data_IF_194311134331
#
_entry.id   IF_194311134331
#
_cell.length_a   1.000
_cell.length_b   1.000
_cell.length_c   1.000
_cell.angle_alpha   90.00
_cell.angle_beta   90.00
_cell.angle_gamma   90.00
#
_symmetry.space_group_name_H-M   'P 1'
#
loop_
_entity.id
_entity.type
_entity.pdbx_description
1 polymer ?
#
# COMPACT_ATOMS: atom_id res chain seq x y z
N UNK A 1 22.62 2.65 5.67
CA UNK A 1 21.74 4.26 5.58
C UNK A 1 20.27 4.17 5.10
N UNK A 2 19.33 5.17 6.25
CA UNK A 2 18.01 4.71 5.78
C UNK A 2 17.29 4.98 4.28
N UNK A 3 17.90 5.65 3.48
CA UNK A 3 17.75 5.38 1.95
C UNK A 3 18.23 4.14 1.29
N UNK A 4 19.24 3.59 1.70
CA UNK A 4 19.46 2.16 1.27
C UNK A 4 18.28 0.93 1.48
N UNK A 5 18.38 0.83 2.32
CA UNK A 5 17.32 0.06 3.34
C UNK A 5 15.61 0.36 2.21
N UNK A 6 15.61 1.67 2.17
CA UNK A 6 14.04 2.09 1.10
C UNK A 6 14.50 1.58 -0.06
N UNK A 7 15.52 1.60 -0.73
CA UNK A 7 15.74 1.30 -1.97
C UNK A 7 16.12 -0.51 -2.25
N UNK A 8 16.45 -1.22 -1.49
CA UNK A 8 15.80 -2.26 -1.29
C UNK A 8 14.72 -2.88 -0.75
N UNK A 9 14.40 -2.62 -0.29
CA UNK A 9 12.66 -2.83 0.01
C UNK A 9 11.93 -2.34 -1.22
N UNK A 10 11.92 -1.65 -1.94
CA UNK A 10 11.45 -0.85 -3.31
C UNK A 10 11.94 -2.22 -4.58
N UNK A 11 13.40 -2.35 -4.46
CA UNK A 11 13.82 -3.29 -5.24
C UNK A 11 12.77 -4.56 -5.06
N UNK A 12 12.78 -4.93 -4.12
CA UNK A 12 11.87 -6.14 -3.64
C UNK A 12 10.95 -6.11 -4.08
N UNK A 13 9.60 -4.98 -3.70
CA UNK A 13 8.69 -5.09 -4.30
C UNK A 13 8.61 -5.03 -5.56
N UNK A 14 9.35 -4.21 -6.29
CA UNK A 14 8.85 -4.03 -8.10
C UNK A 14 9.62 -5.31 -8.89
N UNK A 15 10.47 -6.30 -7.62
CA UNK A 15 10.66 -7.74 -8.42
C UNK A 15 9.67 -8.17 -8.64
N UNK A 16 8.83 -8.11 -7.24
CA UNK A 16 7.81 -9.27 -6.95
C UNK A 16 6.67 -8.81 -8.09
N UNK A 17 6.53 -7.17 -8.15
CA UNK A 17 5.37 -6.58 -9.25
C UNK A 17 5.39 -6.96 -10.45
N UNK A 18 6.25 -7.53 -10.77
CA UNK A 18 6.57 -7.50 -12.75
C UNK A 18 6.98 -9.22 -12.60
N UNK A 19 6.84 -9.53 -11.06
CA UNK A 19 6.68 -11.61 -11.36
C UNK A 19 5.56 -11.66 -11.89
N UNK A 20 4.66 -10.67 -11.50
CA UNK A 20 3.29 -10.85 -11.75
C UNK A 20 2.69 -10.18 -12.19
N UNK A 21 2.56 -9.42 -13.30
CA UNK A 21 1.98 -8.63 -14.32
C UNK A 21 1.69 -7.37 -13.46
N UNK A 22 2.54 -6.45 -12.61
CA UNK A 22 2.40 -5.71 -11.90
C UNK A 22 1.68 -5.89 -10.61
N UNK A 23 0.87 -6.52 -10.28
CA UNK A 23 0.69 -7.04 -8.49
C UNK A 23 1.45 -7.50 -7.52
N UNK A 24 1.15 -7.05 -6.63
CA UNK A 24 2.16 -7.42 -5.43
C UNK A 24 0.83 -8.51 -4.75
N UNK A 25 1.74 -9.61 -4.85
CA UNK A 25 0.66 -11.21 -4.43
C UNK A 25 2.02 -11.28 -3.04
N UNK A 26 1.31 -10.64 -1.98
CA UNK A 26 1.89 -10.98 -0.47
C UNK A 26 1.41 -11.57 0.25
N UNK A 27 1.64 -12.58 1.19
CA UNK A 27 0.82 -13.13 2.08
C UNK A 27 0.16 -12.34 2.97
N UNK A 28 -1.05 -12.63 3.61
CA UNK A 28 -1.49 -11.63 5.13
C UNK A 28 -0.48 -11.10 5.50
N UNK A 29 0.18 -11.92 6.53
CA UNK A 29 1.29 -11.93 7.46
C UNK A 29 2.47 -10.28 7.02
N UNK A 30 2.51 -10.60 6.07
CA UNK A 30 3.71 -10.26 5.25
C UNK A 30 2.89 -8.29 4.87
N UNK A 31 1.88 -8.47 4.03
CA UNK A 31 0.86 -7.37 3.99
C UNK A 31 0.94 -6.53 5.15
N UNK A 32 0.37 -7.05 6.42
CA UNK A 32 0.29 -6.81 7.84
C UNK A 32 1.80 -6.07 8.83
N UNK A 33 2.31 -6.73 8.14
CA UNK A 33 3.85 -6.20 8.71
C UNK A 33 4.78 -5.36 7.90
N UNK A 34 4.25 -4.86 6.30
CA UNK A 34 4.56 -3.83 5.71
C UNK A 34 3.87 -2.76 5.88
N UNK A 35 2.51 -3.16 5.60
CA UNK A 35 1.94 -1.83 6.41
C UNK A 35 2.29 -1.09 7.65
N UNK A 36 2.51 -2.14 8.99
CA UNK A 36 2.64 -1.41 10.23
C UNK A 36 3.81 -0.79 10.04
N UNK A 37 4.65 -1.16 9.75
CA UNK A 37 6.25 -0.95 9.44
C UNK A 37 5.84 0.30 8.65
N UNK A 38 5.25 0.55 7.47
CA UNK A 38 5.29 1.89 6.98
C UNK A 38 4.78 2.91 7.62
N UNK A 39 3.71 2.93 8.32
CA UNK A 39 2.93 3.30 9.62
C UNK A 39 4.26 4.03 10.42
N UNK A 40 4.90 3.29 11.02
CA UNK A 40 6.02 3.56 12.15
C UNK A 40 7.03 4.53 11.49
N UNK A 41 7.33 4.09 10.67
CA UNK A 41 8.47 4.90 9.56
C UNK A 41 7.70 6.30 9.08
N UNK A 42 6.67 6.69 8.87
CA UNK A 42 6.13 7.87 8.91
C UNK A 42 6.04 8.90 10.31
N UNK A 43 6.16 7.95 11.35
CA UNK A 43 6.05 8.51 12.84
C UNK A 43 7.26 9.46 13.10
N UNK A 44 8.45 8.08 12.67
CA UNK A 44 9.72 8.74 12.80
C UNK A 44 10.13 9.98 11.87
N UNK A 45 9.61 9.76 10.57
CA UNK A 45 9.95 10.80 9.90
C UNK A 45 9.08 12.08 10.53
N UNK A 46 8.30 11.81 10.68
CA UNK A 46 7.35 13.42 11.04
C UNK A 46 8.35 14.14 12.85
N UNK A 47 8.24 13.15 13.56
CA UNK A 47 9.17 13.16 14.77
C UNK A 47 10.88 13.63 14.68
N UNK A 48 11.22 13.26 13.39
CA UNK A 48 12.46 14.08 12.62
C UNK A 48 11.91 15.27 12.10
N UNK A 49 11.52 15.58 11.11
CA UNK A 49 10.86 16.53 10.67
C UNK A 49 10.58 17.72 11.99
N UNK A 50 9.62 17.40 12.94
CA UNK A 50 9.64 17.94 14.00
C UNK A 50 10.54 18.89 14.97
N UNK A 51 11.41 18.30 15.16
CA UNK A 51 12.98 18.16 15.94
C UNK A 51 14.05 19.32 15.27
N UNK A 52 13.46 18.97 13.67
CA UNK A 52 14.34 19.72 12.67
C UNK A 52 14.21 21.25 11.85
N UNK A 53 13.47 21.72 12.64
CA UNK A 53 12.45 23.09 12.30
C UNK A 53 12.40 23.07 11.19
N UNK A 54 11.64 21.91 10.71
CA UNK A 54 10.01 22.02 9.61
C UNK A 54 10.82 22.55 8.07
N UNK A 55 11.23 21.71 7.75
CA UNK A 55 11.87 21.14 5.85
C UNK A 55 10.77 20.32 5.44
N UNK A 56 9.58 21.30 5.38
CA UNK A 56 8.38 20.97 3.63
C UNK A 56 9.01 20.18 3.09
N UNK A 57 9.45 19.26 3.15
CA UNK A 57 9.68 17.98 2.22
C UNK A 57 8.72 17.47 1.46
N UNK A 58 7.45 18.17 0.68
CA UNK A 58 6.50 17.95 -0.15
C UNK A 58 7.35 17.35 -1.30
N UNK A 59 7.33 15.97 -1.52
CA UNK A 59 7.65 15.55 -2.56
C UNK A 59 6.73 14.96 -3.56
N UNK A 60 6.65 15.87 -4.54
CA UNK A 60 5.80 15.30 -5.69
C UNK A 60 5.37 13.91 -6.21
N UNK A 61 6.27 12.99 -5.80
CA UNK A 61 6.46 11.61 -5.92
C UNK A 61 5.41 11.27 -5.56
N UNK A 62 5.45 11.79 -4.01
CA UNK A 62 4.21 11.02 -2.98
C UNK A 62 3.14 11.39 -3.31
N UNK A 63 3.21 12.77 -3.36
CA UNK A 63 1.66 13.55 -4.23
C UNK A 63 0.67 12.31 -5.33
N UNK A 64 2.15 11.79 -5.89
CA UNK A 64 1.33 11.05 -7.26
C UNK A 64 0.80 9.68 -6.96
N UNK A 65 1.72 9.43 -5.89
CA UNK A 65 1.28 7.85 -5.23
C UNK A 65 0.02 7.87 -4.14
N UNK A 66 0.07 8.99 -3.41
CA UNK A 66 -1.48 9.08 -2.87
C UNK A 66 -2.75 9.58 -3.49
N UNK A 67 -2.48 10.12 -4.33
CA UNK A 67 -3.34 10.38 -5.82
C UNK A 67 -3.95 8.93 -7.00
N UNK A 68 -2.89 8.24 -6.74
CA UNK A 68 -3.27 6.90 -7.39
C UNK A 68 -4.06 6.06 -6.54
N UNK A 69 -3.27 6.08 -5.61
CA UNK A 69 -4.05 4.57 -4.01
C UNK A 69 -5.45 5.42 -3.41
N UNK A 70 -5.56 6.78 -3.90
CA UNK A 70 -6.94 7.27 -3.85
C UNK A 70 -8.47 6.74 -4.79
N UNK A 71 -7.26 7.03 -6.39
CA UNK A 71 -7.99 6.08 -6.72
C UNK A 71 -8.71 4.77 -7.61
N UNK A 72 -7.20 4.04 -6.62
CA UNK A 72 -7.57 2.92 -6.74
C UNK A 72 -8.69 2.37 -5.59
N UNK A 73 -8.74 3.22 -4.48
CA UNK A 73 -9.29 2.54 -3.34
C UNK A 73 -10.95 3.18 -3.81
N UNK A 74 -11.36 4.07 -4.48
CA UNK A 74 -12.73 4.83 -4.99
C UNK A 74 -13.32 3.92 -5.88
N UNK A 75 -12.21 3.32 -6.97
CA UNK A 75 -12.66 2.12 -7.84
C UNK A 75 -13.68 0.86 -6.88
N UNK A 76 -12.86 0.68 -5.87
CA UNK A 76 -13.14 -0.76 -4.74
C UNK A 76 -14.83 -0.15 -4.70
N UNK A 77 -14.87 0.78 -3.82
CA UNK A 77 -16.42 1.60 -3.71
C UNK A 77 -17.34 0.89 -4.07
N UNK A 78 -17.11 1.10 -5.64
CA UNK A 78 -18.22 0.87 -6.83
C UNK A 78 -18.29 -0.47 -7.48
N UNK A 79 -17.28 -0.95 -6.85
CA UNK A 79 -17.82 -2.93 -6.93
C UNK A 79 -19.27 -3.12 -6.46
N UNK A 80 -20.11 -3.57 -6.65
CA UNK A 80 -21.06 -4.31 -6.07
C UNK A 80 -20.79 -6.01 -5.12
N UNK A 81 -20.97 -6.07 -4.18
CA UNK A 81 -20.82 -7.19 -3.33
C UNK A 81 -21.16 -8.39 -4.69
N UNK A 82 -20.60 -9.30 -5.17
CA UNK A 82 -21.01 -10.48 -6.21
C UNK A 82 -21.80 -11.38 -4.82
N UNK A 83 -23.40 -11.28 -5.39
CA UNK A 83 -24.49 -12.10 -4.85
C UNK A 83 -24.18 -13.46 -5.71
N UNK A 84 -23.92 -14.74 -5.65
CA UNK A 84 -23.70 -15.70 -6.51
C UNK A 84 -25.50 -15.96 -6.39
N UNK A 85 -25.55 -15.96 -8.07
CA UNK A 85 -27.05 -15.99 -8.18
C UNK A 85 -27.15 -17.58 -8.47
N UNK A 86 -28.14 -18.70 -7.16
CA UNK A 86 -28.41 -19.78 -7.06
C UNK A 86 -27.68 -20.93 -6.05
N UNK A 87 -28.23 -20.76 -5.17
CA UNK A 87 -28.49 -21.67 -4.41
C UNK A 87 -29.91 -22.08 -4.32
N UNK A 88 -30.28 -23.26 -5.44
CA UNK A 88 -31.51 -24.05 -5.40
C UNK A 88 -31.85 -24.55 -4.09
N UNK A 89 -32.97 -24.12 -3.35
CA UNK A 89 -33.29 -24.80 -2.44
C UNK A 89 -34.08 -26.53 -2.59
N UNK A 90 -32.86 -27.73 -2.63
CA UNK A 90 -33.48 -28.16 -2.49
C UNK A 90 -34.49 -28.60 -1.35
N UNK A 91 -35.94 -28.16 -1.70
CA UNK A 91 -36.88 -28.97 -0.97
C UNK A 91 -36.99 -30.33 -1.48
N UNK A 92 -36.85 -31.52 -0.50
CA UNK A 92 -36.81 -32.58 -0.62
C UNK A 92 -36.67 -33.37 0.60
#
# INVERSE_FOLDING_TARGET
MLSEQISTMTALLRRTANDYGGRLYLSRQTTDILLSNLQFLSEDIARYEQSTQGMDMETPAILAIIRELVVANAARENCEPYTPKGHVAAAD
#
